data_IF_254371997423
#
_entry.id   IF_254371997423
#
_cell.length_a   1.000
_cell.length_b   1.000
_cell.length_c   1.000
_cell.angle_alpha   90.00
_cell.angle_beta   90.00
_cell.angle_gamma   90.00
#
_symmetry.space_group_name_H-M   'P 1'
#
loop_
_entity.id
_entity.type
_entity.pdbx_description
1 polymer ?
#
# COMPACT_ATOMS: atom_id res chain seq x y z
N UNK A 1 -23.25 31.66 -19.19
CA UNK A 1 -23.49 31.91 -17.60
C UNK A 1 -24.46 30.84 -16.96
N UNK A 2 -24.00 30.69 -15.44
CA UNK A 2 -24.97 30.01 -14.94
C UNK A 2 -26.28 31.77 -14.85
N UNK A 3 -27.29 30.83 -14.97
CA UNK A 3 -28.55 31.66 -14.99
C UNK A 3 -29.49 31.66 -14.17
N UNK A 4 -30.33 31.54 -13.38
CA UNK A 4 -31.80 31.36 -13.20
C UNK A 4 -32.95 32.18 -13.01
N UNK A 5 -33.87 31.86 -13.16
CA UNK A 5 -35.02 32.86 -13.34
C UNK A 5 -36.08 32.44 -12.29
N UNK A 6 -36.33 32.82 -10.71
CA UNK A 6 -37.20 32.71 -10.14
C UNK A 6 -38.44 33.86 -10.23
N UNK A 7 -39.66 33.35 -10.60
CA UNK A 7 -41.01 34.07 -9.91
C UNK A 7 -41.33 34.56 -8.34
N UNK A 8 -41.68 35.24 -8.42
CA UNK A 8 -41.98 35.78 -6.86
C UNK A 8 -43.01 36.35 -7.25
N UNK A 9 -43.93 36.43 -6.25
CA UNK A 9 -45.48 37.10 -5.99
C UNK A 9 -45.24 38.23 -5.31
N UNK A 10 -46.48 39.20 -5.49
CA UNK A 10 -46.09 40.72 -4.98
C UNK A 10 -46.14 39.75 -3.08
N UNK A 11 -45.68 40.82 -2.67
CA UNK A 11 -45.83 40.70 -1.18
C UNK A 11 -46.47 42.40 -0.47
N UNK A 12 -46.14 42.24 0.63
CA UNK A 12 -46.78 43.30 1.56
C UNK A 12 -45.35 43.22 2.69
N UNK A 13 -45.02 44.79 3.13
CA UNK A 13 -44.00 45.18 3.86
C UNK A 13 -44.35 44.09 5.59
N UNK A 14 -45.00 43.57 6.14
CA UNK A 14 -45.96 43.10 6.67
C UNK A 14 -45.84 41.57 6.79
N UNK A 15 -46.26 41.02 5.64
CA UNK A 15 -46.14 39.67 4.88
C UNK A 15 -45.47 39.85 3.49
N UNK A 16 -43.82 39.59 3.68
CA UNK A 16 -43.36 39.77 2.45
C UNK A 16 -43.57 38.47 1.54
N UNK A 17 -43.41 38.37 -0.13
CA UNK A 17 -43.41 36.92 -0.65
C UNK A 17 -42.34 36.62 -0.66
N UNK A 18 -42.11 35.00 -0.55
CA UNK A 18 -40.46 34.09 -0.71
C UNK A 18 -40.98 33.23 -1.80
N UNK A 19 -39.38 33.11 -2.00
CA UNK A 19 -39.42 32.00 -3.44
C UNK A 19 -38.33 31.52 -2.69
N UNK A 20 -38.59 29.85 -3.13
CA UNK A 20 -36.88 29.45 -2.89
C UNK A 20 -36.56 28.38 -4.08
N UNK A 21 -35.19 28.22 -4.32
CA UNK A 21 -35.08 27.47 -6.02
C UNK A 21 -33.95 26.65 -5.17
N UNK A 22 -33.36 25.28 -5.33
CA UNK A 22 -32.01 24.60 -5.79
C UNK A 22 -31.29 24.22 -7.09
N UNK A 23 -30.33 24.89 -7.60
CA UNK A 23 -29.86 24.78 -9.16
C UNK A 23 -28.64 23.58 -8.88
N UNK A 24 -28.77 22.84 -9.77
CA UNK A 24 -27.56 21.83 -10.17
C UNK A 24 -26.51 22.95 -10.51
N UNK A 25 -24.80 22.98 -10.15
CA UNK A 25 -24.14 23.54 -11.11
C UNK A 25 -23.34 23.36 -11.89
N UNK A 26 -23.47 21.62 -12.07
CA UNK A 26 -22.91 20.83 -12.64
C UNK A 26 -22.59 20.75 -14.20
N UNK A 27 -21.75 20.77 -14.90
CA UNK A 27 -21.11 21.14 -16.00
C UNK A 27 -21.10 22.80 -16.18
N UNK A 28 -21.35 23.82 -15.04
CA UNK A 28 -21.27 24.90 -15.10
C UNK A 28 -19.70 25.85 -14.77
N UNK A 29 -18.93 26.40 -15.95
CA UNK A 29 -17.71 27.29 -15.34
C UNK A 29 -18.07 28.70 -14.83
N UNK A 30 -17.30 28.35 -13.76
CA UNK A 30 -17.10 30.13 -12.88
C UNK A 30 -15.82 30.56 -13.41
N UNK A 31 -15.52 31.85 -13.18
CA UNK A 31 -15.06 32.68 -13.58
C UNK A 31 -14.56 33.49 -12.30
N UNK A 32 -13.80 32.81 -11.62
CA UNK A 32 -13.49 34.05 -10.45
C UNK A 32 -12.44 35.64 -10.75
N UNK A 33 -12.57 35.70 -11.64
CA UNK A 33 -11.62 37.06 -11.79
C UNK A 33 -12.78 38.52 -11.91
N UNK A 34 -13.01 38.51 -11.73
CA UNK A 34 -14.55 39.17 -11.46
C UNK A 34 -15.14 40.30 -12.77
N UNK A 35 -16.24 40.90 -12.88
CA UNK A 35 -16.84 41.19 -14.11
C UNK A 35 -15.63 41.61 -15.06
N UNK A 36 -14.94 42.23 -14.45
CA UNK A 36 -13.59 43.35 -14.91
C UNK A 36 -12.79 42.31 -15.52
N UNK A 37 -12.28 40.74 -15.16
CA UNK A 37 -11.70 39.84 -15.41
C UNK A 37 -10.34 40.04 -15.02
N UNK A 38 -10.46 40.98 -13.88
CA UNK A 38 -9.29 41.52 -13.43
C UNK A 38 -8.68 41.67 -11.78
N UNK A 39 -9.95 41.06 -11.18
CA UNK A 39 -9.86 40.45 -9.57
C UNK A 39 -9.67 39.15 -9.61
N UNK A 40 -8.97 38.55 -8.59
CA UNK A 40 -8.61 37.18 -7.73
C UNK A 40 -9.47 36.62 -6.84
N UNK A 41 -10.02 35.19 -7.42
CA UNK A 41 -11.11 34.90 -6.54
C UNK A 41 -12.42 35.30 -5.92
N UNK A 42 -12.61 36.44 -6.81
CA UNK A 42 -14.59 37.05 -6.68
C UNK A 42 -15.28 36.77 -7.76
N UNK A 43 -16.17 36.14 -7.29
CA UNK A 43 -17.66 35.21 -7.74
C UNK A 43 -18.55 36.66 -7.90
N UNK A 44 -18.99 37.41 -9.16
CA UNK A 44 -19.81 38.55 -8.66
C UNK A 44 -21.27 38.33 -9.77
N UNK A 45 -22.06 38.58 -8.59
CA UNK A 45 -23.60 38.09 -9.25
C UNK A 45 -24.36 39.34 -9.29
N UNK A 46 -25.28 39.21 -10.29
CA UNK A 46 -26.02 39.87 -11.18
C UNK A 46 -27.51 39.47 -10.86
N UNK A 47 -28.29 40.49 -9.94
CA UNK A 47 -29.96 40.52 -9.74
C UNK A 47 -31.19 41.24 -10.66
N UNK A 48 -31.23 40.82 -11.40
CA UNK A 48 -32.37 41.86 -12.71
C UNK A 48 -33.80 41.37 -12.12
N UNK A 49 -34.46 42.28 -11.75
CA UNK A 49 -35.52 42.45 -11.34
C UNK A 49 -36.76 42.48 -12.78
N UNK A 50 -37.57 42.03 -13.02
CA UNK A 50 -38.05 42.17 -14.25
C UNK A 50 -40.15 41.94 -13.82
N UNK A 51 -41.00 42.30 -13.80
CA UNK A 51 -42.28 42.71 -13.99
C UNK A 51 -42.73 41.93 -15.25
N UNK A 52 -43.74 41.03 -14.47
CA UNK A 52 -44.17 39.86 -15.65
C UNK A 52 -44.90 40.85 -16.72
N UNK A 53 -44.98 40.39 -18.00
CA UNK A 53 -45.82 40.83 -18.81
C UNK A 53 -46.94 41.06 -19.09
N UNK A 54 -47.97 41.48 -18.59
CA UNK A 54 -49.33 41.77 -18.12
C UNK A 54 -49.92 42.93 -19.00
N UNK A 55 -51.36 42.47 -19.00
CA UNK A 55 -52.52 43.36 -19.31
C UNK A 55 -52.24 44.52 -18.30
N UNK A 56 -51.85 44.90 -17.07
CA UNK A 56 -51.83 46.01 -16.43
C UNK A 56 -50.11 46.58 -15.89
N UNK A 57 -50.52 47.75 -15.17
CA UNK A 57 -49.30 48.82 -15.04
C UNK A 57 -49.11 48.04 -13.33
N UNK A 58 -47.47 47.80 -13.50
CA UNK A 58 -46.93 47.33 -12.32
C UNK A 58 -46.28 48.64 -11.84
N UNK A 59 -46.68 49.06 -10.25
CA UNK A 59 -45.93 50.41 -10.14
C UNK A 59 -44.95 49.76 -9.30
N UNK A 60 -43.81 50.23 -9.81
CA UNK A 60 -42.58 49.91 -8.17
C UNK A 60 -41.92 51.48 -7.09
N UNK A 61 -41.88 51.68 -6.22
CA UNK A 61 -41.91 52.59 -5.43
C UNK A 61 -40.40 52.65 -4.77
N UNK A 62 -39.96 53.71 -4.27
CA UNK A 62 -38.64 53.44 -2.87
C UNK A 62 -38.91 52.45 -2.05
N UNK A 63 -40.25 52.42 -1.48
CA UNK A 63 -40.27 51.60 -0.53
C UNK A 63 -41.04 50.11 -0.98
N UNK A 64 -40.41 49.66 -1.63
CA UNK A 64 -40.52 48.07 -2.66
C UNK A 64 -39.13 47.43 -2.23
N UNK A 65 -38.80 46.51 -1.54
CA UNK A 65 -37.12 45.99 -1.97
C UNK A 65 -36.93 44.12 -1.63
N UNK A 66 -36.30 44.23 -2.22
CA UNK A 66 -35.63 42.53 -2.82
C UNK A 66 -34.50 41.85 -1.83
N UNK A 67 -34.74 41.36 -0.83
CA UNK A 67 -33.83 40.42 -0.34
C UNK A 67 -33.21 38.93 -0.91
N UNK A 68 -32.20 38.84 -1.54
CA UNK A 68 -31.83 37.79 -2.50
C UNK A 68 -30.82 37.09 -1.53
N UNK A 69 -30.94 36.28 -0.73
CA UNK A 69 -29.85 35.04 -0.33
C UNK A 69 -29.35 33.93 -0.67
N UNK A 70 -28.03 33.65 -1.27
CA UNK A 70 -27.44 33.22 -2.28
C UNK A 70 -26.64 32.38 -1.45
N UNK A 71 -26.70 31.06 -1.57
CA UNK A 71 -25.45 30.21 -0.83
C UNK A 71 -24.96 28.90 -1.97
N UNK A 72 -23.82 28.87 -1.88
CA UNK A 72 -23.29 27.57 -2.56
C UNK A 72 -23.11 26.54 -1.71
N UNK A 73 -23.34 25.08 -2.15
CA UNK A 73 -23.13 24.38 -1.52
C UNK A 73 -22.69 22.61 -1.64
N UNK A 74 -21.09 21.82 -1.62
CA UNK A 74 -21.23 20.78 -2.40
C UNK A 74 -20.73 20.91 -3.63
N UNK A 75 -19.98 22.36 -3.85
CA UNK A 75 -18.96 22.34 -5.02
C UNK A 75 -17.88 21.62 -5.34
N UNK A 76 -17.54 20.52 -6.14
CA UNK A 76 -16.44 19.86 -6.28
C UNK A 76 -16.20 19.91 -7.57
N UNK A 77 -15.05 21.06 -8.37
CA UNK A 77 -14.68 21.24 -9.08
C UNK A 77 -13.96 20.34 -10.08
N UNK A 78 -14.41 19.74 -11.42
CA UNK A 78 -14.19 18.73 -12.65
C UNK A 78 -12.75 19.42 -12.85
N UNK A 79 -12.53 20.61 -13.24
CA UNK A 79 -11.19 21.44 -13.40
C UNK A 79 -10.93 22.40 -12.76
N UNK A 80 -9.93 22.90 -12.42
CA UNK A 80 -9.52 24.10 -11.84
C UNK A 80 -8.38 24.85 -12.41
N UNK A 81 -8.09 25.93 -12.65
CA UNK A 81 -6.93 26.78 -13.31
C UNK A 81 -6.75 28.35 -12.23
N UNK A 82 -5.67 28.02 -12.88
CA UNK A 82 -5.11 29.76 -11.36
C UNK A 82 -4.30 29.59 -10.95
N UNK A 83 -3.89 30.28 -10.01
CA UNK A 83 -2.32 30.06 -9.03
C UNK A 83 -3.17 29.81 -7.73
N UNK A 84 -2.33 28.81 -7.16
CA UNK A 84 -2.75 27.99 -6.26
C UNK A 84 -1.76 27.82 -4.99
N UNK A 85 -1.82 29.08 -4.86
CA UNK A 85 -0.37 29.26 -3.92
C UNK A 85 0.78 28.51 -3.20
N UNK A 86 1.27 28.59 -2.45
CA UNK A 86 2.08 27.72 -1.60
C UNK A 86 1.98 26.93 -0.37
N UNK A 87 1.04 25.60 -0.82
CA UNK A 87 0.38 25.18 0.58
C UNK A 87 1.78 23.81 0.62
N UNK A 88 2.08 23.63 2.07
CA UNK A 88 2.28 22.93 2.64
C UNK A 88 1.71 22.03 2.87
N UNK A 89 2.21 20.64 3.04
CA UNK A 89 1.56 19.40 3.81
C UNK A 89 2.25 18.73 3.79
N UNK A 90 2.05 17.45 5.62
CA UNK A 90 2.77 16.32 5.70
C UNK A 90 2.20 15.11 5.81
N UNK A 91 2.55 14.14 5.91
CA UNK A 91 2.56 12.88 5.53
C UNK A 91 3.02 12.15 6.44
N UNK A 92 2.39 11.45 7.18
CA UNK A 92 3.07 10.38 8.16
C UNK A 92 3.23 11.86 9.51
N UNK A 93 4.16 11.26 10.46
CA UNK A 93 4.50 10.06 10.79
C UNK A 93 3.03 8.67 10.20
N UNK A 94 3.90 7.73 9.94
CA UNK A 94 2.75 6.41 10.28
C UNK A 94 3.65 5.57 9.90
N UNK A 95 2.75 4.30 10.19
CA UNK A 95 3.76 2.64 10.67
C UNK A 95 2.60 2.20 9.65
N UNK A 96 2.80 0.46 8.73
CA UNK A 96 1.88 0.47 8.34
C UNK A 96 2.44 -1.18 8.14
N UNK A 97 1.40 -2.20 8.32
CA UNK A 97 2.05 -3.55 8.38
C UNK A 97 2.45 -4.26 6.77
N UNK A 98 3.60 -4.85 6.98
CA UNK A 98 3.83 -6.01 5.40
C UNK A 98 4.10 -6.92 5.73
N UNK A 99 3.14 -7.59 5.17
CA UNK A 99 2.69 -9.29 4.91
C UNK A 99 3.77 -9.51 3.93
N UNK A 100 4.65 -9.43 3.45
CA UNK A 100 5.72 -10.20 2.41
C UNK A 100 6.20 -11.29 2.98
N UNK A 101 6.49 -11.56 4.02
CA UNK A 101 7.13 -12.59 4.90
C UNK A 101 6.21 -12.89 5.65
N UNK A 102 5.30 -12.82 5.84
CA UNK A 102 4.37 -14.10 6.65
C UNK A 102 4.24 -15.75 7.05
N UNK A 103 4.69 -15.68 6.11
CA UNK A 103 4.81 -17.16 5.65
C UNK A 103 5.99 -17.68 6.34
N UNK A 104 7.23 -17.17 6.72
CA UNK A 104 8.65 -17.19 7.37
C UNK A 104 8.49 -16.97 9.09
N UNK A 105 8.65 -18.15 9.58
CA UNK A 105 8.57 -18.27 11.00
C UNK A 105 9.67 -17.45 12.10
N UNK A 106 10.92 -18.20 10.67
CA UNK A 106 12.51 -17.76 11.81
C UNK A 106 13.14 -18.12 10.34
N UNK A 107 14.65 -17.61 11.01
CA UNK A 107 15.75 -17.79 10.50
C UNK A 107 16.51 -16.02 9.48
N UNK A 108 17.34 -16.31 8.64
CA UNK A 108 17.79 -15.40 8.35
C UNK A 108 18.03 -15.72 6.72
N UNK A 109 17.73 -14.39 5.93
CA UNK A 109 18.79 -14.24 4.69
C UNK A 109 19.67 -14.07 4.31
N UNK A 110 20.72 -13.85 3.40
CA UNK A 110 21.80 -12.74 3.20
C UNK A 110 21.15 -12.99 1.28
N UNK A 111 20.75 -11.97 1.18
CA UNK A 111 20.26 -11.85 -0.71
C UNK A 111 21.81 -11.23 -1.26
N UNK A 112 21.35 -11.89 -2.36
CA UNK A 112 22.53 -11.24 -3.24
C UNK A 112 22.72 -10.27 -3.79
N UNK A 113 22.06 -9.17 -4.11
CA UNK A 113 21.67 -7.92 -4.38
C UNK A 113 20.03 -7.89 -4.58
N UNK A 114 19.60 -6.55 -4.46
CA UNK A 114 18.28 -6.19 -4.58
C UNK A 114 18.17 -4.75 -5.34
N UNK A 115 17.46 -4.65 -5.75
CA UNK A 115 17.02 -3.24 -6.60
C UNK A 115 15.23 -2.34 -6.32
N UNK A 116 15.25 -1.65 -5.53
CA UNK A 116 13.88 -0.95 -6.01
C UNK A 116 14.47 0.94 -6.67
N UNK A 117 12.81 1.21 -6.98
CA UNK A 117 12.49 2.22 -7.23
C UNK A 117 11.73 2.79 -6.75
N UNK A 118 12.05 4.33 -6.30
CA UNK A 118 10.55 5.05 -5.59
C UNK A 118 9.86 6.12 -6.74
N UNK A 119 9.40 5.83 -7.44
CA UNK A 119 8.79 6.46 -8.30
C UNK A 119 7.30 7.59 -7.99
N UNK A 120 7.62 8.91 -8.03
CA UNK A 120 6.53 10.29 -7.62
C UNK A 120 6.33 10.55 -9.07
N UNK A 121 4.73 10.29 -9.32
CA UNK A 121 3.81 10.85 -10.19
C UNK A 121 3.01 11.82 -9.98
N UNK A 122 3.34 13.21 -10.63
CA UNK A 122 2.95 14.37 -10.34
C UNK A 122 1.50 14.47 -11.39
N UNK A 123 0.44 14.30 -11.36
CA UNK A 123 -0.63 14.85 -12.00
C UNK A 123 -1.48 16.01 -12.33
N UNK A 124 -0.80 16.94 -11.05
CA UNK A 124 -0.90 18.32 -10.88
C UNK A 124 -0.34 19.08 -11.87
N UNK A 125 -1.00 20.03 -12.19
CA UNK A 125 -0.70 21.13 -13.28
C UNK A 125 0.67 22.08 -11.94
N UNK A 126 0.75 22.28 -11.06
CA UNK A 126 1.97 22.87 -10.34
C UNK A 126 3.28 21.96 -9.85
N UNK A 127 4.08 22.65 -9.78
CA UNK A 127 5.63 21.77 -9.23
C UNK A 127 5.23 21.58 -7.97
N UNK A 128 5.85 20.10 -7.52
CA UNK A 128 6.12 20.20 -6.18
C UNK A 128 7.03 19.91 -5.31
N UNK A 129 7.87 19.97 -4.78
CA UNK A 129 8.69 19.52 -3.87
C UNK A 129 8.64 18.34 -2.88
N UNK A 130 9.11 17.80 -2.67
CA UNK A 130 9.52 16.60 -1.58
C UNK A 130 10.35 16.51 -0.35
N UNK A 131 9.94 16.83 0.56
CA UNK A 131 10.78 16.25 1.71
C UNK A 131 10.78 14.86 2.43
N UNK A 132 11.55 13.87 1.90
CA UNK A 132 11.23 12.48 2.48
C UNK A 132 12.09 12.58 3.87
N UNK A 133 11.35 12.13 5.44
CA UNK A 133 11.69 12.87 6.15
C UNK A 133 12.54 11.16 6.87
N UNK A 134 12.00 9.89 6.57
CA UNK A 134 11.93 8.87 6.78
C UNK A 134 11.59 7.95 6.20
N UNK A 135 12.10 6.78 5.89
CA UNK A 135 11.45 5.75 5.38
C UNK A 135 12.44 4.47 6.32
N UNK A 136 11.78 3.65 6.88
CA UNK A 136 12.34 2.64 8.02
C UNK A 136 11.63 1.07 7.77
N UNK A 137 12.24 0.36 8.57
CA UNK A 137 11.62 -0.73 8.06
C UNK A 137 11.96 -1.75 9.90
N UNK A 138 10.77 -2.36 9.74
CA UNK A 138 11.16 -2.89 11.54
C UNK A 138 10.62 -4.41 11.52
N UNK A 139 10.98 -5.25 12.35
CA UNK A 139 10.74 -6.79 12.66
C UNK A 139 10.33 -6.61 14.05
N UNK A 140 9.18 -6.56 14.27
CA UNK A 140 8.43 -7.00 15.58
C UNK A 140 8.77 -8.21 16.38
N UNK A 141 8.82 -8.93 15.48
CA UNK A 141 9.44 -10.65 16.54
C UNK A 141 10.85 -10.42 16.73
N UNK A 142 11.78 -9.92 16.63
CA UNK A 142 13.18 -9.70 16.62
C UNK A 142 13.34 -8.15 17.74
N UNK A 143 12.22 -7.41 17.16
CA UNK A 143 12.37 -5.53 17.69
C UNK A 143 13.62 -5.21 17.38
N UNK A 144 14.20 -5.41 16.10
CA UNK A 144 15.07 -5.19 15.02
C UNK A 144 14.46 -3.79 14.06
N UNK A 145 14.88 -2.84 13.85
CA UNK A 145 14.54 -1.88 13.09
C UNK A 145 15.95 -1.34 12.27
N UNK A 146 15.65 -0.76 11.05
CA UNK A 146 16.73 -0.34 10.23
C UNK A 146 16.10 1.19 9.10
N UNK A 147 16.80 1.94 9.32
CA UNK A 147 16.51 3.28 8.57
C UNK A 147 16.69 3.51 7.09
N UNK A 148 16.39 3.38 6.05
CA UNK A 148 16.86 3.71 4.58
C UNK A 148 18.14 4.83 4.77
N UNK A 149 19.09 4.13 4.19
CA UNK A 149 20.07 5.40 4.02
C UNK A 149 20.65 5.68 2.40
N UNK A 150 19.67 6.82 2.29
CA UNK A 150 19.94 6.95 0.64
C UNK A 150 20.17 8.46 0.51
N UNK A 151 20.22 9.12 -0.51
CA UNK A 151 20.96 10.11 -0.65
C UNK A 151 19.09 11.16 -0.48
N UNK A 152 18.31 10.14 -1.16
CA UNK A 152 16.67 10.69 -1.09
C UNK A 152 16.15 11.29 0.17
N UNK A 153 16.73 11.04 1.67
CA UNK A 153 16.56 11.44 2.73
C UNK A 153 17.75 12.77 3.17
N UNK A 154 18.43 13.08 1.92
CA UNK A 154 19.44 14.20 2.33
C UNK A 154 18.93 15.11 2.23
N UNK A 155 17.75 15.83 0.94
CA UNK A 155 17.33 17.26 0.59
C UNK A 155 16.32 16.55 0.03
N UNK A 156 15.42 17.74 -0.89
CA UNK A 156 14.61 18.24 -1.53
C UNK A 156 14.55 17.20 -2.84
N UNK A 157 13.44 16.45 -2.95
CA UNK A 157 12.60 15.68 -4.27
C UNK A 157 12.29 17.16 -5.12
N UNK A 158 12.34 17.41 -6.51
CA UNK A 158 11.66 18.39 -7.37
C UNK A 158 10.72 17.36 -8.55
N UNK A 159 9.32 17.33 -8.02
CA UNK A 159 8.70 16.87 -8.94
C UNK A 159 8.02 18.03 -9.60
N UNK A 160 8.46 18.08 -11.05
CA UNK A 160 7.53 19.10 -12.30
C UNK A 160 6.39 19.09 -12.29
N UNK A 161 5.34 20.06 -12.13
CA UNK A 161 4.18 20.06 -13.11
C UNK A 161 4.19 19.05 -14.16
N UNK A 162 2.84 18.93 -13.94
CA UNK A 162 2.02 18.20 -14.90
C UNK A 162 1.67 18.76 -16.48
N UNK A 163 1.18 18.24 -17.69
CA UNK A 163 1.17 18.99 -19.10
C UNK A 163 -0.26 18.93 -19.19
N UNK A 164 -1.00 19.82 -19.16
CA UNK A 164 -2.73 20.45 -19.48
C UNK A 164 -2.80 20.04 -21.58
N UNK A 165 -3.59 18.73 -21.26
CA UNK A 165 -3.78 18.72 -22.76
C UNK A 165 -5.44 19.00 -23.16
N UNK A 166 -5.93 20.00 -22.82
CA UNK A 166 -6.82 20.71 -22.85
C UNK A 166 -8.21 19.45 -22.62
N UNK A 167 -8.85 18.83 -21.89
CA UNK A 167 -9.44 17.72 -21.30
C UNK A 167 -9.09 16.68 -21.11
N UNK A 168 -7.74 16.75 -20.31
CA UNK A 168 -7.02 15.98 -19.25
C UNK A 168 -5.52 16.47 -19.08
N UNK A 169 -4.64 15.42 -18.63
CA UNK A 169 -3.27 16.05 -18.23
C UNK A 169 -2.47 14.10 -18.95
N UNK A 170 -0.97 15.03 -18.73
CA UNK A 170 -0.16 14.27 -19.32
C UNK A 170 0.95 14.04 -17.72
N UNK A 171 0.83 13.27 -16.88
CA UNK A 171 1.57 13.39 -15.85
C UNK A 171 3.32 13.21 -16.15
N UNK A 172 3.88 13.80 -15.02
CA UNK A 172 5.41 13.67 -14.81
C UNK A 172 5.52 13.01 -13.86
N UNK A 173 6.98 12.60 -14.03
CA UNK A 173 7.72 11.33 -12.97
C UNK A 173 9.31 11.72 -12.86
N UNK A 174 9.16 11.95 -11.35
CA UNK A 174 10.75 11.46 -10.85
C UNK A 174 10.90 10.22 -10.29
N UNK A 175 12.08 9.69 -10.82
CA UNK A 175 12.40 8.35 -10.22
C UNK A 175 13.84 7.84 -9.21
N UNK A 176 13.53 7.49 -8.55
CA UNK A 176 15.13 7.36 -8.06
C UNK A 176 15.12 5.91 -7.58
N UNK A 177 16.45 5.32 -7.93
CA UNK A 177 17.10 3.99 -8.10
C UNK A 177 17.63 3.44 -6.72
N UNK A 178 16.98 2.66 -5.50
CA UNK A 178 17.96 2.39 -4.28
C UNK A 178 18.66 0.93 -4.93
N UNK A 179 19.96 0.89 -5.18
CA UNK A 179 20.92 -0.45 -5.14
C UNK A 179 22.10 -0.47 -4.42
N UNK A 180 22.50 -1.67 -4.64
CA UNK A 180 23.42 -2.12 -3.44
C UNK A 180 25.12 -0.81 -3.77
N UNK A 181 24.92 -0.18 -4.82
CA UNK A 181 25.80 0.98 -4.86
C UNK A 181 25.49 2.02 -4.21
N UNK A 182 24.14 2.35 -3.64
CA UNK A 182 23.93 3.82 -3.06
C UNK A 182 22.90 3.96 -1.91
N UNK A 183 22.79 2.39 -1.64
CA UNK A 183 21.83 2.13 -0.40
C UNK A 183 22.25 0.70 0.19
N UNK A 184 21.31 0.98 1.56
CA UNK A 184 21.51 -0.42 2.09
C UNK A 184 19.83 -0.87 1.77
N UNK A 185 19.44 -0.97 0.59
CA UNK A 185 17.95 -1.64 0.74
C UNK A 185 17.54 -3.07 0.96
N UNK A 186 18.79 -3.64 0.35
CA UNK A 186 19.22 -5.04 0.74
C UNK A 186 18.82 -5.53 1.73
N UNK A 187 19.99 -4.76 2.90
CA UNK A 187 19.55 -4.87 4.10
C UNK A 187 18.09 -4.69 4.94
N UNK A 188 17.48 -3.48 4.34
CA UNK A 188 16.44 -3.28 4.82
C UNK A 188 14.99 -4.93 4.96
N UNK A 189 15.51 -5.84 3.71
CA UNK A 189 14.37 -7.06 3.21
C UNK A 189 15.06 -7.71 4.14
N UNK A 190 16.45 -7.84 4.05
CA UNK A 190 17.21 -9.23 5.11
C UNK A 190 16.62 -8.87 6.76
N UNK A 191 15.88 -7.76 7.15
CA UNK A 191 15.59 -7.68 8.39
C UNK A 191 14.14 -8.84 8.68
N UNK A 192 13.53 -9.30 7.26
CA UNK A 192 12.51 -9.77 7.46
C UNK A 192 11.35 -8.93 7.64
N UNK A 193 11.22 -7.48 7.32
CA UNK A 193 10.39 -7.00 8.60
C UNK A 193 8.96 -6.82 8.00
N UNK A 194 8.05 -7.06 9.49
CA UNK A 194 6.67 -6.82 9.41
C UNK A 194 5.81 -5.59 9.30
N UNK A 195 7.10 -4.51 9.27
CA UNK A 195 6.27 -3.42 9.25
C UNK A 195 7.36 -2.43 8.86
N UNK A 196 6.94 -0.92 7.85
CA UNK A 196 7.57 0.44 7.16
C UNK A 196 6.93 1.21 7.74
N UNK A 197 7.69 2.24 8.30
CA UNK A 197 7.14 3.58 9.13
C UNK A 197 8.04 4.38 7.76
N UNK A 198 7.22 5.76 7.54
CA UNK A 198 7.43 6.36 6.59
C UNK A 198 6.64 7.60 7.21
N UNK A 199 7.49 9.03 6.71
CA UNK A 199 6.72 10.12 6.60
C UNK A 199 7.68 11.39 5.21
N UNK A 200 6.72 12.39 5.61
CA UNK A 200 7.15 12.88 4.41
C UNK A 200 6.59 14.94 4.44
N UNK A 201 7.76 16.19 4.21
CA UNK A 201 7.02 17.04 4.05
C UNK A 201 6.78 17.10 1.91
N UNK A 202 5.39 18.12 1.76
CA UNK A 202 5.75 18.29 0.63
C UNK A 202 4.85 20.06 0.56
N UNK A 203 5.87 20.63 -0.38
CA UNK A 203 5.49 21.98 -0.93
C UNK A 203 5.07 21.65 -2.40
N UNK A 204 3.72 22.41 -2.22
CA UNK A 204 3.24 22.98 -3.80
C UNK A 204 4.08 24.34 -3.82
N UNK A 205 3.81 24.57 -5.48
CA UNK A 205 4.97 25.84 -6.03
C UNK A 205 6.03 26.45 -5.60
N UNK A 206 6.72 25.50 -5.00
CA UNK A 206 8.12 25.83 -4.07
C UNK A 206 8.97 27.07 -4.84
N UNK A 207 8.66 27.58 -5.61
CA UNK A 207 9.14 28.97 -6.43
C UNK A 207 8.38 30.00 -6.81
N UNK A 208 6.81 29.59 -6.19
CA UNK A 208 5.59 30.89 -5.97
C UNK A 208 5.20 30.13 -7.73
N UNK A 209 4.46 31.74 -8.06
CA UNK A 209 3.84 31.74 -9.23
C UNK A 209 4.68 32.06 -10.74
N UNK A 210 5.67 30.82 -10.22
CA UNK A 210 6.10 30.80 -11.90
C UNK A 210 5.10 30.19 -13.64
N UNK A 211 4.29 30.27 -12.98
CA UNK A 211 2.73 29.46 -14.51
C UNK A 211 2.19 30.77 -14.62
N UNK A 212 2.43 32.36 -13.84
CA UNK A 212 1.82 33.17 -13.88
C UNK A 212 0.00 32.76 -14.17
N UNK A 213 -0.77 32.01 -13.27
CA UNK A 213 -2.13 31.78 -13.19
C UNK A 213 -2.00 30.42 -13.88
N UNK A 214 -1.36 29.71 -14.22
CA UNK A 214 -1.32 28.88 -14.98
C UNK A 214 -1.26 27.53 -14.95
N UNK A 215 -1.25 27.02 -13.02
CA UNK A 215 -1.48 25.72 -12.57
C UNK A 215 -2.90 25.79 -12.99
N UNK A 216 -2.96 24.32 -12.74
CA UNK A 216 -4.43 23.47 -13.10
C UNK A 216 -4.68 22.38 -12.32
N UNK A 217 -5.80 21.81 -12.04
CA UNK A 217 -5.77 20.27 -11.42
C UNK A 217 -7.14 19.94 -12.22
N UNK A 218 -7.17 18.75 -12.39
CA UNK A 218 -8.24 17.84 -12.94
C UNK A 218 -8.51 16.94 -11.82
N UNK A 219 -9.99 16.82 -11.61
CA UNK A 219 -10.59 16.13 -10.20
C UNK A 219 -9.85 14.82 -10.15
N UNK A 220 -9.64 14.30 -10.91
CA UNK A 220 -8.62 12.89 -11.46
C UNK A 220 -6.63 13.03 -11.34
N UNK A 221 -6.53 14.31 -10.96
CA UNK A 221 -5.05 14.31 -10.76
C UNK A 221 -4.81 14.23 -9.27
N UNK A 222 -3.86 12.86 -9.16
CA UNK A 222 -3.36 13.15 -7.88
C UNK A 222 -1.47 13.09 -7.97
N UNK A 223 -1.23 13.12 -6.92
CA UNK A 223 0.86 13.11 -6.06
C UNK A 223 0.39 11.71 -6.08
N UNK A 224 1.63 10.60 -6.34
CA UNK A 224 1.21 9.28 -6.33
C UNK A 224 2.58 9.12 -5.80
N UNK A 225 3.02 8.24 -4.77
CA UNK A 225 4.54 7.71 -4.86
C UNK A 225 3.67 6.08 -4.75
N UNK A 226 5.44 5.46 -5.53
CA UNK A 226 5.27 4.24 -5.81
C UNK A 226 6.34 3.76 -5.36
N UNK A 227 6.78 2.65 -4.17
CA UNK A 227 8.22 1.91 -4.41
C UNK A 227 8.16 0.48 -4.99
N UNK A 228 8.39 0.38 -6.12
CA UNK A 228 8.88 -0.71 -7.08
C UNK A 228 9.75 -1.36 -6.58
N UNK A 229 9.72 -2.95 -6.42
CA UNK A 229 11.29 -3.48 -5.25
C UNK A 229 11.23 -4.86 -6.21
N UNK A 230 12.62 -4.94 -6.69
CA UNK A 230 12.97 -6.00 -7.59
C UNK A 230 14.40 -6.76 -6.93
N UNK A 231 13.64 -8.13 -6.45
CA UNK A 231 14.69 -8.92 -5.74
C UNK A 231 14.76 -10.18 -6.85
N UNK A 232 16.06 -10.44 -7.17
CA UNK A 232 16.47 -11.99 -7.27
C UNK A 232 16.30 -12.93 -6.59
N UNK A 233 15.82 -13.67 -6.20
CA UNK A 233 16.23 -14.97 -5.49
C UNK A 233 16.98 -15.47 -5.50
N UNK A 234 18.06 -15.04 -5.10
CA UNK A 234 19.56 -15.59 -5.03
C UNK A 234 20.25 -15.08 -4.09
N UNK A 235 19.80 -16.36 -3.15
CA UNK A 235 19.96 -16.31 -1.38
C UNK A 235 20.95 -17.30 -0.50
N UNK A 236 21.69 -16.68 0.34
CA UNK A 236 22.12 -18.19 1.42
C UNK A 236 21.02 -17.67 2.51
N UNK A 237 20.58 -18.94 2.69
CA UNK A 237 19.48 -19.27 3.61
C UNK A 237 20.06 -19.68 5.04
N UNK A 238 19.66 -18.57 5.86
CA UNK A 238 20.02 -19.66 7.49
C UNK A 238 18.98 -20.42 8.55
N UNK A 239 18.60 -20.96 8.41
CA UNK A 239 17.68 -21.64 9.26
C UNK A 239 16.01 -21.22 9.23
N UNK A 240 15.61 -20.91 7.99
CA UNK A 240 14.65 -20.24 7.33
C UNK A 240 13.40 -21.85 7.36
N UNK A 241 12.78 -21.25 8.30
CA UNK A 241 11.86 -22.03 9.53
C UNK A 241 10.36 -21.79 8.76
N UNK A 242 9.99 -22.97 7.63
CA UNK A 242 8.32 -22.65 7.26
C UNK A 242 7.46 -23.40 8.06
N UNK A 243 6.63 -23.20 8.29
CA UNK A 243 5.88 -23.68 9.09
C UNK A 243 3.95 -24.50 8.52
N UNK A 244 3.54 -25.83 8.68
CA UNK A 244 2.35 -25.77 8.31
C UNK A 244 1.55 -27.40 9.09
N UNK A 245 0.24 -26.49 9.93
CA UNK A 245 -0.34 -27.64 10.42
C UNK A 245 -1.37 -28.60 9.81
N UNK A 246 -1.16 -29.67 10.23
CA UNK A 246 -2.71 -30.80 9.49
C UNK A 246 -3.47 -31.38 10.80
N UNK A 247 -4.56 -31.92 10.14
CA UNK A 247 -5.23 -33.01 10.96
C UNK A 247 -4.67 -34.57 11.07
N UNK A 248 -4.18 -35.21 11.77
CA UNK A 248 -3.40 -36.18 11.92
C UNK A 248 -4.82 -37.14 11.28
N UNK A 249 -4.97 -38.10 10.25
CA UNK A 249 -5.88 -39.25 10.22
C UNK A 249 -5.15 -40.71 10.76
N UNK A 250 -5.68 -41.13 11.15
CA UNK A 250 -5.72 -41.99 12.81
C UNK A 250 -6.67 -42.93 12.39
N UNK A 251 -6.20 -44.45 12.58
CA UNK A 251 -7.21 -45.59 12.23
C UNK A 251 -7.65 -45.87 13.82
N UNK A 252 -9.24 -46.01 13.76
CA UNK A 252 -9.33 -46.33 15.10
C UNK A 252 -10.74 -44.85 15.87
N UNK A 253 -10.49 -44.62 16.94
CA UNK A 253 -11.47 -43.98 17.24
C UNK A 253 -10.44 -43.31 19.18
N UNK A 254 -10.75 -42.43 19.52
CA UNK A 254 -10.31 -41.79 21.05
C UNK A 254 -10.33 -42.39 22.13
N UNK A 255 -11.53 -43.97 22.13
CA UNK A 255 -11.56 -44.44 23.04
C UNK A 255 -11.27 -46.25 22.63
N UNK A 256 -10.67 -45.95 21.26
CA UNK A 256 -10.70 -47.32 21.00
C UNK A 256 -9.15 -47.09 19.91
N UNK A 257 -8.26 -46.29 20.28
CA UNK A 257 -6.98 -46.81 19.11
C UNK A 257 -6.33 -47.39 18.66
N UNK A 258 -6.62 -47.46 17.20
CA UNK A 258 -6.08 -48.39 16.20
C UNK A 258 -4.67 -48.27 16.25
N UNK A 259 -3.81 -47.49 16.84
CA UNK A 259 -2.43 -47.16 16.93
C UNK A 259 -2.12 -47.04 18.62
N UNK A 260 -0.60 -48.10 18.76
CA UNK A 260 -0.56 -47.89 20.15
C UNK A 260 0.64 -47.16 20.13
N UNK A 261 1.85 -47.36 19.49
CA UNK A 261 2.83 -46.81 19.28
C UNK A 261 3.12 -46.97 17.46
N UNK A 262 4.01 -46.66 17.31
CA UNK A 262 4.72 -46.64 16.01
C UNK A 262 6.16 -45.96 15.73
N UNK A 263 6.67 -46.01 14.36
CA UNK A 263 7.26 -45.30 13.78
C UNK A 263 6.69 -44.60 12.79
N UNK A 264 6.57 -42.87 12.07
CA UNK A 264 6.30 -41.98 11.18
C UNK A 264 7.41 -41.93 10.32
N UNK A 265 7.05 -42.65 8.62
CA UNK A 265 8.11 -42.65 7.80
C UNK A 265 7.40 -41.42 7.32
N UNK A 266 8.79 -40.07 7.13
CA UNK A 266 8.29 -39.26 5.94
C UNK A 266 9.55 -39.44 5.18
N UNK A 267 8.61 -39.42 3.88
CA UNK A 267 9.50 -39.26 2.68
C UNK A 267 9.27 -37.64 2.13
N UNK A 268 10.35 -37.33 1.82
CA UNK A 268 10.12 -35.84 1.29
C UNK A 268 11.20 -35.87 0.11
N UNK A 269 11.06 -35.29 -1.28
CA UNK A 269 11.85 -35.16 -2.46
C UNK A 269 12.00 -33.58 -2.49
N UNK A 270 13.04 -33.10 -1.97
CA UNK A 270 13.35 -32.63 -2.52
C UNK A 270 13.81 -31.48 -3.38
N UNK A 271 13.49 -30.57 -3.90
CA UNK A 271 14.16 -29.51 -5.41
C UNK A 271 14.43 -28.38 -5.14
N UNK A 272 14.97 -27.68 -3.52
CA UNK A 272 15.43 -26.94 -3.15
C UNK A 272 16.73 -27.25 -3.43
N UNK A 273 18.06 -25.85 -3.44
CA UNK A 273 19.06 -26.02 -3.36
C UNK A 273 19.89 -26.27 -1.57
N UNK A 274 18.56 -26.40 -0.15
CA UNK A 274 19.08 -26.01 0.75
C UNK A 274 18.93 -27.74 1.61
N UNK A 275 19.62 -27.75 2.35
CA UNK A 275 20.03 -28.79 3.11
C UNK A 275 18.49 -28.46 4.20
N UNK A 276 17.75 -29.37 4.86
CA UNK A 276 16.54 -29.00 5.39
C UNK A 276 16.52 -30.42 7.21
N UNK A 277 15.89 -29.81 7.87
CA UNK A 277 15.53 -30.26 9.46
C UNK A 277 14.14 -30.77 8.86
N UNK A 278 13.25 -31.80 9.58
CA UNK A 278 12.08 -31.54 9.84
C UNK A 278 11.66 -31.87 11.43
N UNK A 279 10.93 -30.86 11.89
CA UNK A 279 10.55 -30.88 13.05
C UNK A 279 8.99 -31.17 13.34
N UNK A 280 8.85 -32.07 14.29
CA UNK A 280 7.04 -32.05 14.32
C UNK A 280 6.62 -32.19 15.89
N UNK A 281 5.79 -31.62 15.88
CA UNK A 281 4.89 -31.24 17.19
C UNK A 281 3.58 -31.56 17.39
N UNK A 282 2.92 -31.64 18.21
CA UNK A 282 1.65 -32.12 18.53
C UNK A 282 1.11 -30.99 19.37
N UNK A 283 0.45 -30.29 18.83
CA UNK A 283 -0.53 -29.03 18.84
C UNK A 283 -1.78 -28.92 19.51
N UNK A 284 -2.48 -28.26 20.57
CA UNK A 284 -3.65 -28.58 20.46
C UNK A 284 -4.42 -27.58 19.62
N UNK A 285 -5.78 -27.51 19.37
CA UNK A 285 -6.49 -26.28 18.28
C UNK A 285 -5.98 -25.16 17.99
N UNK A 286 -5.66 -24.82 19.83
CA UNK A 286 -5.43 -23.38 19.67
C UNK A 286 -4.21 -22.85 19.13
N UNK A 287 -3.36 -24.18 18.77
CA UNK A 287 -2.20 -24.04 18.37
C UNK A 287 -0.82 -24.06 19.55
N UNK A 288 -1.31 -23.93 20.73
CA UNK A 288 -0.30 -24.56 21.70
C UNK A 288 0.81 -25.42 21.58
N UNK A 289 1.71 -25.34 21.78
CA UNK A 289 2.77 -27.08 21.87
C UNK A 289 2.54 -27.98 23.43
N UNK A 290 2.04 -28.84 22.84
CA UNK A 290 1.93 -30.14 23.93
C UNK A 290 3.07 -31.44 24.07
N UNK A 291 3.36 -31.47 22.98
CA UNK A 291 4.76 -32.15 22.61
C UNK A 291 5.32 -32.20 21.61
N UNK A 292 6.68 -32.78 21.51
CA UNK A 292 7.32 -32.85 20.73
C UNK A 292 7.67 -34.25 20.23
N UNK A 293 7.38 -34.51 18.35
CA UNK A 293 7.82 -36.17 17.90
C UNK A 293 9.49 -36.00 17.28
N UNK A 294 10.11 -36.06 18.02
CA UNK A 294 11.71 -36.69 17.54
C UNK A 294 12.03 -37.03 16.60
N UNK A 295 12.31 -36.18 15.16
CA UNK A 295 12.72 -36.60 13.64
C UNK A 295 13.87 -36.89 13.65
N UNK A 296 14.36 -38.01 13.18
CA UNK A 296 15.59 -38.43 12.80
C UNK A 296 15.72 -38.51 11.20
N UNK A 297 17.36 -38.20 10.72
CA UNK A 297 17.47 -37.39 9.90
C UNK A 297 17.38 -36.44 8.99
N UNK A 298 18.23 -36.04 8.24
CA UNK A 298 17.69 -34.90 7.37
C UNK A 298 17.40 -34.94 5.86
N UNK A 299 16.91 -33.52 5.32
CA UNK A 299 16.92 -33.03 3.94
C UNK A 299 17.76 -33.36 3.36
N UNK A 300 18.09 -34.09 2.50
CA UNK A 300 19.39 -33.32 1.94
C UNK A 300 19.10 -32.19 0.36
N UNK A 301 19.59 -31.67 0.38
CA UNK A 301 19.72 -30.64 -1.11
C UNK A 301 19.76 -30.79 -2.16
N UNK A 302 18.66 -30.26 -3.14
CA UNK A 302 18.66 -31.11 -4.41
C UNK A 302 20.41 -31.02 -4.69
N UNK A 303 20.40 -31.83 -6.18
CA UNK A 303 21.61 -32.29 -6.99
C UNK A 303 22.03 -30.35 -7.88
N UNK A 304 22.95 -29.62 -7.79
CA UNK A 304 23.18 -28.64 -8.62
C UNK A 304 24.35 -28.81 -9.65
N UNK A 305 24.00 -28.11 -10.94
CA UNK A 305 24.52 -28.40 -11.77
C UNK A 305 25.89 -27.23 -11.70
N UNK A 306 26.50 -27.42 -13.05
CA UNK A 306 28.10 -26.23 -12.91
C UNK A 306 27.38 -24.61 -12.79
N UNK A 307 26.11 -24.46 -13.33
CA UNK A 307 25.59 -23.34 -13.32
C UNK A 307 25.38 -22.86 -12.12
N UNK A 308 25.56 -23.79 -11.17
CA UNK A 308 24.95 -23.51 -9.42
C UNK A 308 23.30 -23.86 -9.33
N UNK A 309 22.54 -24.30 -10.42
CA UNK A 309 20.72 -24.35 -10.35
C UNK A 309 20.80 -25.97 -10.39
N UNK A 310 19.34 -26.44 -9.79
CA UNK A 310 18.81 -27.19 -9.34
C UNK A 310 18.50 -28.33 -10.84
N UNK A 311 19.27 -29.12 -10.94
CA UNK A 311 19.38 -30.16 -11.98
C UNK A 311 18.87 -31.68 -11.57
N UNK A 312 18.45 -32.09 -10.64
CA UNK A 312 17.71 -33.27 -10.07
C UNK A 312 18.03 -33.15 -8.68
N UNK A 313 16.01 -33.53 -8.45
CA UNK A 313 15.47 -33.84 -6.89
C UNK A 313 16.12 -34.75 -6.02
N UNK A 314 16.24 -34.50 -4.65
CA UNK A 314 16.66 -35.69 -3.64
C UNK A 314 15.91 -35.72 -2.70
N UNK A 315 15.50 -37.11 -3.00
CA UNK A 315 14.51 -37.89 -1.75
C UNK A 315 15.37 -38.06 -0.79
N UNK A 316 14.69 -38.15 0.47
CA UNK A 316 14.77 -38.15 1.87
C UNK A 316 13.89 -39.36 2.71
N UNK A 317 14.34 -40.10 3.68
CA UNK A 317 13.60 -40.81 4.28
C UNK A 317 13.93 -40.67 5.42
N UNK A 318 12.72 -39.91 6.46
CA UNK A 318 13.24 -39.90 7.72
C UNK A 318 12.22 -40.25 8.81
N UNK A 319 12.54 -40.51 9.98
CA UNK A 319 11.83 -41.32 11.12
C UNK A 319 11.57 -40.99 12.10
N UNK A 320 10.28 -40.51 12.20
CA UNK A 320 10.10 -40.19 14.11
C UNK A 320 9.55 -41.31 14.94
N UNK A 321 9.83 -41.60 15.96
CA UNK A 321 9.56 -42.23 16.72
C UNK A 321 8.24 -41.71 17.57
N UNK A 322 7.04 -42.33 17.71
CA UNK A 322 5.48 -42.26 18.28
C UNK A 322 5.39 -42.89 19.40
N UNK A 323 5.61 -42.34 21.02
CA UNK A 323 5.76 -43.39 21.86
C UNK A 323 4.19 -43.59 21.77
N UNK A 324 3.64 -44.75 23.33
CA UNK A 324 2.41 -44.89 23.55
C UNK A 324 1.94 -42.97 24.16
N UNK A 325 2.08 -42.34 24.83
CA UNK A 325 2.12 -41.05 25.44
C UNK A 325 1.37 -40.25 24.42
N UNK A 326 2.38 -39.52 23.18
CA UNK A 326 2.11 -39.51 21.94
C UNK A 326 1.22 -39.66 21.22
N UNK A 327 1.32 -41.08 21.12
CA UNK A 327 0.15 -41.65 20.13
C UNK A 327 -1.60 -41.03 21.05
N UNK A 328 -1.45 -41.68 22.12
CA UNK A 328 -2.89 -41.13 23.12
C UNK A 328 -3.00 -39.21 22.97
N UNK A 329 -2.25 -38.52 22.78
CA UNK A 329 -2.31 -37.21 22.70
C UNK A 329 -2.88 -36.69 20.97
N UNK A 330 -2.10 -37.60 20.19
CA UNK A 330 -2.71 -37.49 18.61
C UNK A 330 -4.43 -37.86 18.45
N UNK A 331 -5.06 -38.61 19.39
CA UNK A 331 -6.54 -39.17 19.70
C UNK A 331 -7.36 -38.48 20.11
N UNK A 332 -6.37 -36.57 21.23
CA UNK A 332 -7.26 -36.12 22.02
C UNK A 332 -7.63 -34.45 21.15
N UNK A 333 -7.53 -35.00 19.17
CA UNK A 333 -8.28 -33.91 18.76
C UNK A 333 -7.61 -32.87 18.38
N UNK A 334 -6.21 -33.14 18.66
CA UNK A 334 -4.69 -32.26 18.59
C UNK A 334 -4.50 -32.35 16.59
N UNK A 335 -3.13 -31.47 16.30
CA UNK A 335 -3.60 -31.46 15.64
C UNK A 335 -1.42 -31.73 15.62
N UNK A 336 -1.20 -31.89 14.17
CA UNK A 336 0.35 -31.93 13.89
C UNK A 336 0.97 -30.60 12.93
N UNK A 337 2.07 -29.97 13.84
CA UNK A 337 2.24 -28.82 13.20
C UNK A 337 3.76 -29.13 12.88
N UNK A 338 4.16 -29.19 11.51
CA UNK A 338 5.19 -29.35 10.96
C UNK A 338 6.26 -28.50 10.27
N UNK A 339 7.63 -28.50 11.26
CA UNK A 339 8.45 -27.35 10.87
C UNK A 339 9.62 -27.56 9.99
N UNK A 340 9.47 -27.52 8.71
CA UNK A 340 11.23 -27.46 7.64
C UNK A 340 11.81 -26.21 7.93
N UNK A 341 12.93 -26.23 8.28
CA UNK A 341 14.15 -25.84 8.86
C UNK A 341 15.28 -25.82 7.74
N UNK A 342 15.53 -24.48 6.54
CA UNK A 342 16.14 -25.05 5.65
C UNK A 342 17.24 -23.94 5.83
N UNK A 343 18.66 -24.01 5.33
CA UNK A 343 19.73 -23.53 5.43
C UNK A 343 20.51 -23.79 4.30
N UNK A 344 21.36 -23.37 3.82
CA UNK A 344 22.32 -23.27 2.53
C UNK A 344 23.63 -23.56 3.33
N UNK A 345 23.93 -25.40 2.20
CA UNK A 345 25.15 -25.61 3.29
C UNK A 345 26.58 -24.92 3.11
N UNK A 346 26.79 -24.08 1.73
CA UNK A 346 27.86 -23.38 2.00
C UNK A 346 27.29 -21.89 2.18
N UNK A 347 27.59 -21.46 3.32
CA UNK A 347 27.56 -20.55 3.81
C UNK A 347 28.25 -19.16 3.33
N UNK A 348 28.94 -19.44 2.00
CA UNK A 348 29.53 -18.62 1.32
C UNK A 348 29.10 -18.33 -0.14
N UNK A 349 28.09 -19.01 -0.56
CA UNK A 349 27.77 -19.30 -2.25
C UNK A 349 26.19 -19.08 -1.92
N UNK A 350 25.97 -17.80 -2.55
CA UNK A 350 24.61 -17.35 -3.04
C UNK A 350 23.87 -18.37 -3.93
N UNK A 351 22.32 -19.22 -3.86
CA UNK A 351 21.69 -20.18 -4.67
C UNK A 351 20.62 -19.36 -4.91
N UNK A 352 20.31 -19.38 -6.01
CA UNK A 352 19.17 -19.34 -6.98
C UNK A 352 18.20 -19.81 -6.49
N UNK A 353 16.96 -19.35 -5.78
CA UNK A 353 15.39 -20.25 -6.22
C UNK A 353 14.57 -19.83 -7.18
N UNK A 354 14.17 -21.04 -7.80
CA UNK A 354 13.58 -20.91 -9.12
C UNK A 354 11.87 -21.04 -8.28
N UNK A 355 11.06 -20.25 -9.66
CA UNK A 355 9.27 -21.22 -9.21
C UNK A 355 9.33 -22.44 -9.55
N UNK A 356 9.85 -23.20 -10.18
CA UNK A 356 10.18 -24.52 -10.69
C UNK A 356 10.45 -25.93 -9.80
N UNK A 357 11.16 -24.76 -8.40
CA UNK A 357 11.56 -25.62 -7.34
C UNK A 357 10.83 -25.98 -6.28
N UNK A 358 10.62 -27.14 -5.71
CA UNK A 358 9.59 -27.60 -4.46
C UNK A 358 10.06 -28.68 -4.12
N UNK A 359 9.31 -28.78 -2.54
CA UNK A 359 9.61 -29.77 -1.66
C UNK A 359 8.11 -31.30 -1.81
N UNK A 360 8.09 -31.75 -1.96
CA UNK A 360 7.45 -32.57 -1.79
C UNK A 360 7.30 -33.66 -1.00
#
# INVERSE_FOLDING_TARGET
PFQVELPVAAGTPSDPSQAFGQYPLNGHRIDLRGPGFNEVNTLSTAIQVRTAQGIGTTVLTDQDSLIAEIAYAGIVADYARGYFGQPAFSVGPSTEPLNIFSELQAGSFDLESSTARLVITNGIGADVQAFIQQLEVSNTGSGQSLSLQHALLGGPVNVSRAVDLNGGFQTTTYTAVMDDGNSNFTELLELIPDQVSYAADLQVNPLGDISNGNDFFYYDSELRAELVVDVPLRLIATGITLESTFDPDLPGTSEGHGLQEGELKLFADNGFPFEGTIQLEVVDPDGNLLDMLPVTGTVAPALLGPDLLVQQRVASELHAHVSPTQTDLLYQGTRVRVRIIFSTSDQSQHLTLLDSYALD
#
